data_IF_435058838371
#
_entry.id   IF_435058838371
#
_cell.length_a   1.000
_cell.length_b   1.000
_cell.length_c   1.000
_cell.angle_alpha   90.00
_cell.angle_beta   90.00
_cell.angle_gamma   90.00
#
_symmetry.space_group_name_H-M   'P 1'
#
loop_
_entity.id
_entity.type
_entity.pdbx_description
1 polymer ?
#
# COMPACT_ATOMS: atom_id res chain seq x y z
N UNK A 1 -14.35 -5.92 4.99
CA UNK A 1 -14.29 -4.73 6.49
C UNK A 1 -13.37 -4.59 6.77
N UNK A 2 -13.05 -3.26 7.87
CA UNK A 2 -11.45 -2.76 8.26
C UNK A 2 -11.02 -3.94 9.32
N UNK A 3 -9.39 -3.69 9.04
CA UNK A 3 -9.08 -4.49 10.19
C UNK A 3 -7.85 -3.98 10.59
N UNK A 4 -7.52 -4.11 12.15
CA UNK A 4 -6.56 -3.71 12.87
C UNK A 4 -5.66 -4.04 12.71
N UNK A 5 -5.00 -5.10 12.19
CA UNK A 5 -3.53 -6.09 11.20
C UNK A 5 -2.93 -4.81 10.51
N UNK A 6 -2.03 -4.47 10.61
CA UNK A 6 -1.43 -3.67 9.63
C UNK A 6 -0.29 -4.48 9.36
N UNK A 7 -0.49 -3.99 7.41
CA UNK A 7 0.20 -4.65 6.42
C UNK A 7 1.74 -4.45 6.83
N UNK A 8 2.55 -5.52 6.14
CA UNK A 8 4.16 -5.28 6.25
C UNK A 8 4.16 -4.15 4.96
N UNK A 9 5.29 -3.40 4.71
CA UNK A 9 5.01 -2.66 3.35
C UNK A 9 5.63 -3.94 2.34
N UNK A 10 6.60 -5.48 2.88
CA UNK A 10 6.64 -6.05 1.95
C UNK A 10 5.16 -6.92 1.34
N UNK A 11 4.57 -7.05 2.30
CA UNK A 11 2.82 -7.38 1.62
C UNK A 11 2.35 -6.45 1.07
N UNK A 12 2.29 -4.93 1.38
CA UNK A 12 1.64 -4.05 0.15
C UNK A 12 2.47 -4.12 -1.29
N UNK A 13 3.55 -4.05 -1.11
CA UNK A 13 4.98 -4.35 -2.34
C UNK A 13 4.41 -5.23 -3.26
N UNK A 14 4.33 -6.70 -2.60
CA UNK A 14 3.58 -7.64 -3.26
C UNK A 14 2.69 -7.66 -4.10
N UNK A 15 1.63 -7.14 -3.28
CA UNK A 15 -0.07 -6.26 -3.94
C UNK A 15 -0.03 -5.50 -5.12
N UNK A 16 1.29 -4.52 -5.31
CA UNK A 16 1.49 -3.71 -5.53
C UNK A 16 2.15 -4.08 -7.21
N UNK A 17 3.19 -5.42 -7.25
CA UNK A 17 3.55 -6.20 -8.16
C UNK A 17 2.92 -7.11 -9.29
N UNK A 18 1.66 -7.50 -8.18
CA UNK A 18 0.71 -8.20 -8.75
C UNK A 18 -0.26 -7.11 -9.70
N UNK A 19 -0.39 -6.01 -9.18
CA UNK A 19 -1.87 -5.13 -9.75
C UNK A 19 -0.70 -4.44 -10.94
N UNK A 20 0.65 -4.35 -11.15
CA UNK A 20 1.35 -4.00 -11.92
C UNK A 20 1.33 -5.14 -13.41
N UNK A 21 0.88 -6.15 -13.70
CA UNK A 21 1.03 -6.98 -14.17
C UNK A 21 -0.34 -7.11 -15.21
N UNK A 22 -1.09 -5.92 -14.82
CA UNK A 22 -2.07 -5.51 -15.41
C UNK A 22 -2.94 -4.62 -16.00
N UNK A 23 -1.62 -3.38 -15.30
CA UNK A 23 -1.68 -2.03 -15.43
C UNK A 23 -0.02 -1.21 -15.45
N UNK A 24 0.16 -0.28 -16.35
CA UNK A 24 0.95 0.37 -16.58
C UNK A 24 1.25 1.34 -15.39
N UNK A 25 2.41 1.58 -15.00
CA UNK A 25 3.12 1.79 -13.57
C UNK A 25 2.80 3.63 -13.35
N UNK A 26 2.92 3.71 -14.57
CA UNK A 26 2.11 5.70 -14.55
C UNK A 26 0.53 5.70 -13.94
N UNK A 27 0.07 4.98 -14.55
CA UNK A 27 -1.44 4.65 -13.99
C UNK A 27 -1.93 4.47 -12.55
N UNK A 28 -0.96 3.78 -11.76
CA UNK A 28 -1.20 3.31 -10.72
C UNK A 28 -1.16 4.00 -9.16
N UNK A 29 -2.73 4.27 -8.72
CA UNK A 29 -2.62 4.86 -7.67
C UNK A 29 -2.66 3.86 -6.06
N UNK A 30 -1.47 3.55 -5.58
CA UNK A 30 -2.13 3.35 -4.29
C UNK A 30 -2.77 3.61 -3.15
N UNK A 31 -3.70 3.06 -3.22
CA UNK A 31 -4.73 4.13 -1.99
C UNK A 31 -5.44 2.68 -1.11
N UNK A 32 -5.93 3.43 0.19
CA UNK A 32 -6.97 2.19 1.27
C UNK A 32 -7.73 1.60 0.51
N UNK A 33 -8.55 0.88 0.55
CA UNK A 33 -9.62 0.02 0.49
C UNK A 33 -11.33 0.93 0.77
N UNK A 34 -10.98 1.95 1.36
CA UNK A 34 -12.04 2.02 1.98
C UNK A 34 -11.53 3.37 3.18
N UNK A 35 -12.10 4.29 3.67
CA UNK A 35 -12.53 5.07 4.60
C UNK A 35 -11.54 4.65 5.84
N UNK A 36 -10.93 5.01 6.99
CA UNK A 36 -10.22 4.81 8.14
C UNK A 36 -10.84 5.53 9.23
N UNK A 37 -11.74 6.36 8.97
CA UNK A 37 -12.44 6.78 10.11
C UNK A 37 -13.06 6.02 10.95
N UNK A 38 -13.52 4.61 11.18
CA UNK A 38 -13.42 3.79 12.03
C UNK A 38 -12.13 3.04 13.06
N UNK A 39 -11.01 2.93 12.05
CA UNK A 39 -10.31 2.60 12.78
C UNK A 39 -9.55 3.95 14.03
N UNK A 40 -8.58 3.03 14.98
CA UNK A 40 -7.90 3.85 15.67
C UNK A 40 -6.59 4.62 15.25
N UNK A 41 -6.74 6.22 15.85
CA UNK A 41 -5.69 6.54 15.10
C UNK A 41 -4.28 6.01 14.91
N UNK A 42 -3.63 5.33 15.41
CA UNK A 42 -2.58 5.21 15.40
C UNK A 42 -2.42 3.72 14.58
N UNK A 43 -3.46 3.21 14.17
CA UNK A 43 -3.41 1.76 13.52
C UNK A 43 -3.33 2.34 11.99
N UNK A 44 -4.40 3.57 11.79
CA UNK A 44 -4.73 4.50 10.49
C UNK A 44 -3.28 4.86 9.79
N UNK A 45 -2.39 5.14 11.14
CA UNK A 45 -1.10 5.95 10.33
C UNK A 45 0.06 5.11 10.64
N UNK A 46 -0.29 4.02 11.20
CA UNK A 46 0.51 2.61 10.63
C UNK A 46 0.56 2.28 9.31
N UNK A 47 -0.51 1.74 9.08
CA UNK A 47 -1.38 1.47 7.95
C UNK A 47 -1.18 2.23 6.51
N UNK A 48 -1.16 3.56 6.75
CA UNK A 48 -0.64 4.38 5.66
C UNK A 48 0.67 4.20 5.43
N UNK A 49 2.15 4.50 6.33
CA UNK A 49 3.08 4.36 6.80
C UNK A 49 3.70 3.23 5.65
N UNK A 50 3.07 2.11 6.16
CA UNK A 50 3.54 0.47 5.63
C UNK A 50 3.08 0.72 3.84
N UNK A 51 2.06 2.32 3.18
CA UNK A 51 1.03 1.73 2.07
C UNK A 51 2.51 2.45 1.26
N UNK A 52 3.13 3.90 2.17
CA UNK A 52 3.82 4.46 1.49
C UNK A 52 5.56 3.95 1.40
N UNK A 53 5.76 2.95 2.18
CA UNK A 53 7.39 2.60 2.57
C UNK A 53 6.73 1.35 1.36
N UNK A 54 5.78 0.45 0.85
CA UNK A 54 5.67 -0.65 -0.01
C UNK A 54 5.48 -0.14 -1.25
N UNK A 55 5.02 1.61 -1.52
CA UNK A 55 4.98 1.73 -2.79
C UNK A 55 6.46 2.33 -3.14
N UNK A 56 7.48 2.76 -1.98
CA UNK A 56 8.62 3.41 -2.08
C UNK A 56 9.75 2.10 -2.57
N UNK A 57 9.21 0.58 -2.33
CA UNK A 57 10.06 -1.04 -2.66
C UNK A 57 9.93 -0.47 -4.33
N UNK A 58 8.79 -0.57 -4.44
CA UNK A 58 8.28 -0.87 -5.88
C UNK A 58 8.76 0.29 -6.59
N UNK A 59 8.48 1.29 -6.00
CA UNK A 59 9.23 2.46 -7.44
C UNK A 59 10.68 2.68 -6.98
N UNK A 60 11.71 2.41 -6.20
CA UNK A 60 13.21 1.76 -6.93
C UNK A 60 13.13 0.68 -7.65
N UNK A 61 12.55 -0.56 -7.43
CA UNK A 61 12.34 -1.56 -8.52
C UNK A 61 12.29 -0.87 -9.85
N UNK A 62 11.16 0.21 -9.88
CA UNK A 62 10.91 0.04 -11.72
C UNK A 62 11.52 1.47 -12.15
N UNK A 63 13.27 1.78 -11.22
CA UNK A 63 14.02 2.86 -11.53
C UNK A 63 15.35 2.75 -11.61
N UNK A 64 15.24 1.27 -11.74
CA UNK A 64 17.12 0.33 -11.70
C UNK A 64 17.12 -0.19 -13.39
#
# INVERSE_FOLDING_TARGET
>A
MATDSIETPEEVASTLRETLKYIDADKLYPCTNCGMAPLPRQIASAKLNALSAGAEIVRKELSA
#
